data_IF_033765858849
#
_entry.id   IF_033765858849
#
_cell.length_a   1.000
_cell.length_b   1.000
_cell.length_c   1.000
_cell.angle_alpha   90.00
_cell.angle_beta   90.00
_cell.angle_gamma   90.00
#
_symmetry.space_group_name_H-M   'P 1'
#
loop_
_entity.id
_entity.type
_entity.pdbx_description
1 polymer ?
#
# COMPACT_ATOMS: atom_id res chain seq x y z
N UNK A 1 12.45 6.41 6.09
CA UNK A 1 11.13 6.21 5.96
C UNK A 1 10.03 6.69 7.62
N UNK A 2 9.31 6.54 7.33
CA UNK A 2 7.83 7.35 8.40
C UNK A 2 8.57 6.79 9.69
N UNK A 3 8.92 8.01 10.81
CA UNK A 3 9.01 7.65 11.86
C UNK A 3 7.58 7.69 12.77
N UNK A 4 6.80 8.56 12.70
CA UNK A 4 5.11 8.31 12.61
C UNK A 4 4.53 7.53 11.86
N UNK A 5 2.90 6.89 12.75
CA UNK A 5 2.27 6.07 12.39
C UNK A 5 1.25 7.10 10.83
N UNK A 6 1.49 6.94 9.75
CA UNK A 6 1.00 7.69 9.48
C UNK A 6 -0.78 7.28 8.99
N UNK A 7 -1.71 8.34 8.58
CA UNK A 7 -3.26 7.60 8.61
C UNK A 7 -3.44 7.15 7.47
N UNK A 8 -2.64 7.22 6.63
CA UNK A 8 -3.08 6.58 5.05
C UNK A 8 -1.79 6.23 3.71
N UNK A 9 -1.08 7.56 3.92
CA UNK A 9 -0.05 7.30 3.31
C UNK A 9 0.16 7.34 1.70
N UNK A 10 -0.43 8.02 0.68
CA UNK A 10 -0.59 8.52 -0.56
C UNK A 10 0.11 7.94 -1.65
N UNK A 11 0.81 8.08 -1.13
CA UNK A 11 2.08 8.57 -2.00
C UNK A 11 2.79 6.58 -2.07
N UNK A 12 2.23 5.80 -0.73
CA UNK A 12 2.13 4.30 -1.37
C UNK A 12 1.58 3.73 -2.28
N UNK A 13 0.11 4.77 -2.67
CA UNK A 13 -0.48 4.30 -3.91
C UNK A 13 -0.05 4.74 -4.90
N UNK A 14 0.43 5.90 -5.07
CA UNK A 14 1.01 6.44 -5.81
C UNK A 14 2.58 5.51 -6.42
N UNK A 15 3.20 5.39 -5.67
CA UNK A 15 4.43 4.34 -5.97
C UNK A 15 3.41 3.22 -6.76
N UNK A 16 2.99 2.66 -6.24
CA UNK A 16 2.42 1.24 -7.02
C UNK A 16 1.47 1.59 -7.92
N UNK A 17 0.75 3.12 -8.70
CA UNK A 17 0.63 2.98 -9.39
C UNK A 17 1.16 3.07 -10.96
N UNK A 18 2.65 3.81 -10.32
CA UNK A 18 4.07 3.87 -11.21
C UNK A 18 4.48 2.48 -11.68
N UNK A 19 4.21 1.48 -10.80
CA UNK A 19 5.05 0.24 -10.89
C UNK A 19 6.75 0.23 -10.21
N UNK A 20 6.26 0.90 -9.01
CA UNK A 20 7.43 0.49 -7.96
C UNK A 20 7.09 -0.61 -6.86
N UNK A 21 7.69 -0.84 -6.40
CA UNK A 21 7.24 -1.69 -5.25
C UNK A 21 7.72 -1.10 -3.95
N UNK A 22 6.29 -0.18 -3.00
CA UNK A 22 6.93 0.30 -1.67
C UNK A 22 7.63 -0.68 -0.42
N UNK A 23 8.41 -0.45 0.23
CA UNK A 23 8.43 -0.99 1.47
C UNK A 23 8.23 0.40 2.48
N UNK A 24 7.23 -0.04 3.72
CA UNK A 24 6.93 0.88 4.38
C UNK A 24 6.94 0.45 5.87
N UNK A 25 6.94 0.87 6.59
CA UNK A 25 6.54 0.48 8.19
C UNK A 25 5.47 -0.07 8.63
N UNK A 26 5.22 -0.96 9.37
CA UNK A 26 3.99 -2.35 9.60
C UNK A 26 3.15 -1.29 10.89
N UNK A 27 3.24 -0.21 10.42
CA UNK A 27 2.05 0.94 11.19
C UNK A 27 1.57 1.85 10.68
N UNK A 28 0.83 2.39 11.44
CA UNK A 28 -0.48 3.26 10.54
C UNK A 28 -1.05 2.55 9.45
N UNK A 29 -1.92 3.53 8.94
CA UNK A 29 -2.11 3.68 7.15
C UNK A 29 -1.46 2.84 6.27
N UNK A 30 0.17 2.65 6.28
CA UNK A 30 0.95 2.48 5.50
C UNK A 30 0.93 1.13 5.04
N UNK A 31 -0.09 0.30 6.09
CA UNK A 31 -0.37 -1.29 5.88
C UNK A 31 -1.53 -1.06 5.18
N UNK A 32 -2.45 -0.52 5.39
CA UNK A 32 -3.37 -0.60 4.25
C UNK A 32 -2.90 0.28 3.55
N UNK A 33 -2.34 1.00 2.91
CA UNK A 33 -1.94 1.70 1.69
C UNK A 33 -0.85 0.72 0.96
N UNK A 34 -0.05 0.59 1.28
CA UNK A 34 0.33 -0.69 0.82
C UNK A 34 0.35 -2.35 0.59
N UNK A 35 -0.61 -2.51 1.36
CA UNK A 35 -1.37 -4.06 1.19
C UNK A 35 -0.24 -5.69 0.63
N UNK A 36 -0.54 -5.56 -0.42
CA UNK A 36 0.02 -7.13 -0.41
C UNK A 36 0.81 -6.75 -1.69
N UNK A 37 1.31 -5.32 -2.10
CA UNK A 37 2.04 -4.82 -2.99
C UNK A 37 3.37 -4.58 -2.80
N UNK A 38 3.58 -4.43 -1.44
CA UNK A 38 4.90 -4.40 -1.48
C UNK A 38 5.79 -4.93 -0.09
N UNK A 39 6.79 -5.19 0.64
CA UNK A 39 6.84 -5.71 1.90
C UNK A 39 6.59 -4.55 3.13
N UNK A 40 6.69 -5.17 4.52
CA UNK A 40 6.54 -4.10 5.44
C UNK A 40 7.60 -4.24 6.60
N UNK A 41 8.18 -3.83 6.80
CA UNK A 41 9.29 -3.62 8.07
C UNK A 41 8.55 -3.09 9.48
N UNK A 42 9.49 -3.50 10.74
CA UNK A 42 9.38 -2.85 12.35
C UNK A 42 9.82 -1.06 12.02
N UNK A 43 9.26 0.22 12.68
CA UNK A 43 9.74 1.07 12.54
C UNK A 43 10.94 1.52 13.45
N UNK A 44 11.32 1.76 13.01
CA UNK A 44 13.14 2.49 13.65
C UNK A 44 14.10 1.13 13.18
N UNK A 45 14.39 0.30 12.40
CA UNK A 45 15.00 -1.60 12.04
C UNK A 45 15.54 -0.77 10.74
N UNK A 46 16.43 -0.64 10.36
CA UNK A 46 17.49 0.11 9.50
C UNK A 46 17.86 -1.50 8.46
N UNK A 47 18.15 -2.10 9.62
CA UNK A 47 18.72 -3.80 9.33
C UNK A 47 17.64 -4.24 8.53
N UNK A 48 16.45 -4.53 8.63
CA UNK A 48 15.59 -5.15 8.44
C UNK A 48 14.89 -3.93 6.78
N UNK A 49 15.05 -3.15 7.31
CA UNK A 49 15.00 -2.27 5.87
C UNK A 49 16.16 -2.38 4.79
N UNK A 50 17.36 -2.32 5.13
CA UNK A 50 18.08 -2.97 4.46
C UNK A 50 18.22 -4.41 3.70
N UNK A 51 17.76 -5.40 4.45
CA UNK A 51 17.93 -6.80 3.71
C UNK A 51 16.74 -6.70 3.44
N UNK A 52 15.57 -6.26 2.96
CA UNK A 52 14.53 -6.30 2.21
C UNK A 52 14.74 -5.43 0.77
N UNK A 53 15.73 -4.27 1.16
CA UNK A 53 16.04 -3.75 -0.45
C UNK A 53 17.18 -4.91 -1.41
N UNK A 54 18.21 -5.49 -0.42
CA UNK A 54 19.40 -6.41 -1.11
C UNK A 54 18.14 -7.58 -1.20
N UNK A 55 17.32 -8.44 -0.92
CA UNK A 55 16.27 -9.24 -1.32
C UNK A 55 15.92 -8.90 -2.62
N UNK A 56 15.04 -8.15 -2.51
CA UNK A 56 14.37 -7.29 -4.00
C UNK A 56 15.27 -6.94 -4.99
N UNK A 57 16.28 -6.58 -4.74
CA UNK A 57 17.41 -6.60 -5.62
C UNK A 57 17.94 -8.08 -6.09
N UNK A 58 18.02 -8.40 -5.42
CA UNK A 58 18.55 -10.36 -5.63
C UNK A 58 17.74 -10.77 -6.25
N UNK A 59 16.22 -10.95 -5.57
CA UNK A 59 15.27 -11.93 -6.62
C UNK A 59 14.11 -11.27 -7.47
N UNK A 60 14.02 -11.06 -8.85
CA UNK A 60 13.50 -10.47 -9.73
C UNK A 60 12.52 -10.95 -9.57
N UNK A 61 11.99 -12.69 -9.11
CA UNK A 61 10.71 -13.20 -9.15
C UNK A 61 9.96 -12.49 -7.71
N UNK A 62 10.53 -12.48 -6.72
CA UNK A 62 9.70 -11.68 -5.74
C UNK A 62 9.37 -10.24 -6.09
N UNK A 63 9.78 -9.81 -6.83
CA UNK A 63 9.52 -8.41 -7.10
C UNK A 63 7.93 -8.00 -8.14
N UNK A 64 8.57 -9.69 -9.31
CA UNK A 64 7.11 -9.74 -10.16
C UNK A 64 5.67 -10.26 -8.97
N UNK A 65 6.27 -11.26 -8.39
CA UNK A 65 4.82 -11.38 -7.15
C UNK A 65 4.10 -10.09 -7.03
N UNK A 66 4.56 -8.86 -6.15
CA UNK A 66 4.09 -7.77 -5.90
C UNK A 66 3.87 -7.03 -6.95
N UNK A 67 4.29 -7.27 -8.19
CA UNK A 67 3.58 -6.14 -9.20
C UNK A 67 2.34 -7.20 -9.84
N UNK A 68 2.16 -8.67 -9.42
CA UNK A 68 1.20 -8.90 -9.66
C UNK A 68 -0.49 -8.66 -9.03
N UNK A 69 -0.16 -7.96 -7.97
CA UNK A 69 -1.21 -7.87 -7.05
C UNK A 69 -1.35 -6.48 -6.98
N UNK A 70 -0.60 -5.70 -8.02
CA UNK A 70 -0.63 -3.86 -8.34
C UNK A 70 -2.47 -4.08 -8.71
N UNK A 71 -3.09 -4.54 -9.62
CA UNK A 71 -4.00 -4.13 -10.46
C UNK A 71 -4.96 -4.16 -9.35
N UNK A 72 -5.23 -5.51 -8.62
CA UNK A 72 -6.23 -5.96 -7.60
C UNK A 72 -6.37 -4.65 -6.31
N UNK A 73 -4.97 -3.99 -5.89
CA UNK A 73 -4.97 -3.31 -5.12
C UNK A 73 -5.74 -2.09 -5.33
N UNK A 74 -5.03 -1.78 -6.54
CA UNK A 74 -5.46 0.02 -7.33
C UNK A 74 -7.01 -0.08 -7.53
N UNK A 75 -7.72 -1.17 -7.82
CA UNK A 75 -8.82 -0.82 -7.86
C UNK A 75 -9.79 -0.74 -7.17
N UNK A 76 -9.39 -0.98 -6.09
CA UNK A 76 -10.13 -0.97 -5.01
C UNK A 76 -9.83 0.25 -4.14
N UNK A 77 -9.00 1.04 -4.58
CA UNK A 77 -8.50 2.43 -4.41
C UNK A 77 -8.59 3.51 -5.05
N UNK A 78 -8.97 2.72 -6.38
CA UNK A 78 -9.75 4.34 -7.43
C UNK A 78 -10.92 4.96 -6.67
N UNK A 79 -10.21 6.59 -7.26
CA UNK A 79 -11.62 7.66 -7.38
C UNK A 79 -13.21 6.83 -7.88
N UNK A 80 -13.25 6.27 -8.62
CA UNK A 80 -14.70 5.58 -9.18
C UNK A 80 -14.96 4.39 -7.63
N UNK A 81 -14.33 3.83 -7.51
CA UNK A 81 -14.63 2.54 -5.85
C UNK A 81 -14.61 3.42 -4.89
N UNK A 82 -14.21 4.51 -4.44
CA UNK A 82 -14.35 5.05 -3.37
C UNK A 82 -15.68 6.09 -3.14
N UNK A 83 -15.90 6.56 -4.25
CA UNK A 83 -16.85 7.33 -4.30
C UNK A 83 -17.85 6.66 -4.24
N UNK A 84 -18.38 5.54 -5.23
CA UNK A 84 -18.95 4.99 -4.97
C UNK A 84 -19.78 4.10 -3.28
N UNK A 85 -18.36 4.01 -2.93
CA UNK A 85 -18.41 3.91 -1.36
C UNK A 85 -19.40 4.53 -0.51
N UNK A 86 -19.15 5.96 -0.90
CA UNK A 86 -19.25 6.95 0.10
C UNK A 86 -20.84 6.93 -0.59
N UNK A 87 -20.98 7.20 -1.37
CA UNK A 87 -22.26 7.32 -2.43
C UNK A 87 -23.68 6.14 -1.29
N UNK A 88 -22.96 4.87 -1.36
CA UNK A 88 -23.84 4.01 -1.04
C UNK A 88 -24.28 3.82 0.11
N UNK A 89 -23.43 4.84 1.31
CA UNK A 89 -23.34 4.91 2.61
C UNK A 89 -24.31 6.09 2.87
N UNK A 90 -24.48 7.22 1.77
CA UNK A 90 -25.66 8.79 1.82
C UNK A 90 -26.91 7.86 1.28
N UNK A 91 -26.82 7.59 0.51
CA UNK A 91 -28.12 6.84 -0.06
C UNK A 91 -28.68 5.69 1.14
N UNK A 92 -28.29 5.18 1.68
CA UNK A 92 -28.30 4.28 2.84
C UNK A 92 -28.81 5.15 4.41
N UNK A 93 -28.28 6.53 4.42
CA UNK A 93 -28.56 7.37 5.18
C UNK A 93 -29.90 8.34 5.06
N UNK A 94 -29.68 8.38 3.59
CA UNK A 94 -31.22 9.25 2.94
C UNK A 94 -32.73 8.32 3.18
N UNK A 95 -32.67 7.36 3.40
CA UNK A 95 -34.01 6.32 3.06
C UNK A 95 -34.25 6.48 4.38
N UNK A 96 -33.91 6.76 5.63
CA UNK A 96 -34.08 6.95 6.93
C UNK A 96 -35.37 7.90 7.15
#
# INVERSE_FOLDING_TARGET
PSRWAEPFGIVALEGIACGAIPIGTDQGGLVDAIGKCGPLFPANDSSTLAALIEELDQTPPLYRQYLEEQQHHLIQHSPKTVAQRYLDIFEKASKK
#
